data_IF_697312688808
#
_entry.id   IF_697312688808
#
_cell.length_a   1.000
_cell.length_b   1.000
_cell.length_c   1.000
_cell.angle_alpha   90.00
_cell.angle_beta   90.00
_cell.angle_gamma   90.00
#
_symmetry.space_group_name_H-M   'P 1'
#
loop_
_entity.id
_entity.type
_entity.pdbx_description
1 polymer ?
#
# COMPACT_ATOMS: atom_id res chain seq x y z
N UNK A 1 7.05 -8.85 6.56
CA UNK A 1 5.86 -8.53 5.15
C UNK A 1 5.66 -10.05 4.79
N UNK A 2 4.58 -9.64 4.52
CA UNK A 2 4.11 -10.96 3.69
C UNK A 2 3.85 -10.82 2.51
N UNK A 3 4.41 -12.04 1.65
CA UNK A 3 3.94 -11.92 0.31
C UNK A 3 3.11 -12.82 -0.17
N UNK A 4 1.58 -12.78 -0.10
CA UNK A 4 0.86 -14.56 -0.22
C UNK A 4 1.32 -14.78 -1.42
N UNK A 5 0.77 -16.51 -1.59
CA UNK A 5 0.47 -17.18 -2.77
C UNK A 5 -0.31 -17.86 -3.01
N UNK A 6 -0.54 -18.23 -4.03
CA UNK A 6 -1.89 -19.69 -3.98
C UNK A 6 -1.62 -20.42 -3.21
N UNK A 7 -0.11 -20.87 -2.29
CA UNK A 7 -0.07 -22.08 -1.94
C UNK A 7 0.19 -21.94 -0.34
N UNK A 8 0.31 -21.02 0.23
CA UNK A 8 1.00 -20.03 1.34
C UNK A 8 0.74 -18.76 1.31
N UNK A 9 -0.59 -18.51 1.55
CA UNK A 9 -1.22 -17.17 2.18
C UNK A 9 -0.85 -16.35 2.88
N UNK A 10 0.03 -16.57 3.43
CA UNK A 10 0.87 -16.19 4.74
C UNK A 10 2.60 -16.35 4.58
N UNK A 11 2.79 -16.78 3.64
CA UNK A 11 3.94 -16.59 3.03
C UNK A 11 5.09 -15.24 2.70
N UNK A 12 6.09 -14.98 4.25
CA UNK A 12 6.86 -13.65 4.06
C UNK A 12 7.80 -13.71 3.26
N UNK A 13 8.30 -12.17 3.25
CA UNK A 13 9.63 -12.12 2.98
C UNK A 13 10.71 -11.78 3.70
N UNK A 14 12.05 -13.01 3.45
CA UNK A 14 12.67 -13.33 4.77
C UNK A 14 13.36 -11.71 5.03
N UNK A 15 13.56 -11.37 6.59
CA UNK A 15 14.63 -10.36 6.47
C UNK A 15 13.90 -8.76 6.27
N UNK A 16 12.62 -8.79 5.94
CA UNK A 16 11.92 -7.13 5.60
C UNK A 16 10.40 -7.33 6.88
N UNK A 17 10.59 -6.43 8.01
CA UNK A 17 9.44 -6.10 8.72
C UNK A 17 9.00 -4.68 8.10
N UNK A 18 7.75 -4.18 8.69
CA UNK A 18 7.01 -3.18 8.63
C UNK A 18 6.11 -3.28 10.10
N UNK A 19 6.05 -1.73 10.58
CA UNK A 19 5.50 -1.48 11.79
C UNK A 19 5.08 -0.10 11.57
N UNK A 20 3.79 0.10 12.30
CA UNK A 20 3.58 1.66 12.31
C UNK A 20 2.40 1.92 11.41
N UNK A 21 2.50 2.96 10.88
CA UNK A 21 1.76 3.18 9.35
C UNK A 21 2.11 2.74 8.19
N UNK A 22 3.45 2.33 8.14
CA UNK A 22 4.48 1.48 6.87
C UNK A 22 3.57 -0.28 6.42
N UNK A 23 2.87 0.32 8.06
CA UNK A 23 2.16 -1.73 8.23
C UNK A 23 0.40 -1.74 8.44
N UNK A 24 0.05 -2.82 7.82
CA UNK A 24 -1.50 -3.41 7.79
C UNK A 24 -1.45 -4.72 8.85
N UNK A 25 -0.89 -4.25 10.05
CA UNK A 25 -0.61 -5.51 11.11
C UNK A 25 -2.17 -6.47 10.98
N UNK A 26 -3.15 -6.17 10.65
CA UNK A 26 -5.04 -6.97 10.49
C UNK A 26 -4.95 -6.53 12.08
N UNK A 27 -4.77 -5.81 13.22
CA UNK A 27 -5.76 -5.68 14.40
C UNK A 27 -6.00 -4.74 14.62
N UNK A 28 -6.51 -3.63 13.30
CA UNK A 28 -7.26 -2.55 13.85
C UNK A 28 -9.23 -2.34 13.08
N UNK A 29 -9.18 -3.95 12.35
CA UNK A 29 -10.16 -4.11 11.77
C UNK A 29 -9.94 -3.08 9.90
N UNK A 30 -11.27 -2.36 9.66
CA UNK A 30 -11.26 -1.93 8.89
C UNK A 30 -11.19 -0.66 9.05
N UNK A 31 -10.76 -0.26 10.03
CA UNK A 31 -11.09 1.56 10.31
C UNK A 31 -10.55 1.81 11.95
N UNK A 32 -8.74 2.04 11.86
CA UNK A 32 -7.87 2.05 13.25
C UNK A 32 -8.87 3.11 14.05
N UNK A 33 -9.21 3.20 15.51
CA UNK A 33 -10.06 3.65 16.54
C UNK A 33 -8.40 4.83 16.68
N UNK A 34 -9.54 5.75 17.02
CA UNK A 34 -8.65 7.21 17.71
C UNK A 34 -7.49 6.10 18.79
N UNK A 35 -6.39 7.07 18.69
CA UNK A 35 -5.14 6.67 19.93
C UNK A 35 -4.79 5.13 19.82
N UNK A 36 -5.17 4.63 19.20
CA UNK A 36 -4.63 3.13 18.65
C UNK A 36 -3.06 2.96 17.77
N UNK A 37 -3.07 3.91 17.36
CA UNK A 37 -1.75 4.09 16.31
C UNK A 37 -0.63 4.05 17.46
N UNK A 38 -0.25 4.86 18.63
CA UNK A 38 0.73 5.08 19.27
C UNK A 38 0.83 3.58 20.38
N UNK A 39 -0.23 2.65 20.62
CA UNK A 39 -0.09 1.50 20.96
C UNK A 39 0.62 0.10 19.59
N UNK A 40 0.16 0.98 18.82
CA UNK A 40 0.72 -0.36 17.74
C UNK A 40 1.84 -0.14 17.45
N UNK A 41 2.26 1.11 17.32
CA UNK A 41 3.79 1.82 16.87
C UNK A 41 4.83 0.57 18.58
N UNK A 42 4.16 0.73 19.67
CA UNK A 42 5.28 0.56 20.70
C UNK A 42 5.17 -1.06 20.85
N UNK A 43 3.84 -1.71 20.67
CA UNK A 43 3.62 -3.29 21.03
C UNK A 43 4.65 -3.66 19.65
N UNK A 44 4.68 -3.16 18.46
CA UNK A 44 4.99 -3.85 17.36
C UNK A 44 6.05 -3.88 16.95
N UNK A 45 6.66 -2.36 17.72
CA UNK A 45 7.97 -2.13 17.41
C UNK A 45 9.00 -3.21 18.47
N UNK A 46 8.32 -2.84 19.49
CA UNK A 46 8.94 -3.93 20.76
C UNK A 46 9.12 -5.56 19.91
N UNK A 47 8.24 -5.77 18.93
CA UNK A 47 7.88 -7.57 19.01
C UNK A 47 8.90 -7.28 17.59
N UNK A 48 8.79 -6.58 16.94
CA UNK A 48 10.20 -6.60 15.48
C UNK A 48 11.61 -6.40 16.00
N UNK A 49 11.68 -5.82 17.40
CA UNK A 49 12.91 -5.35 17.61
C UNK A 49 13.47 -7.28 18.98
N UNK A 50 12.52 -7.68 19.46
CA UNK A 50 12.66 -8.93 20.07
C UNK A 50 12.91 -9.85 18.69
N UNK A 51 11.87 -9.53 17.24
CA UNK A 51 12.49 -10.96 16.84
C UNK A 51 13.50 -10.52 16.08
N UNK A 52 14.35 -9.46 15.82
CA UNK A 52 15.68 -9.54 15.44
C UNK A 52 16.81 -10.15 16.40
N UNK A 53 16.73 -9.63 17.48
CA UNK A 53 16.92 -10.29 18.65
C UNK A 53 17.33 -11.90 18.70
N UNK A 54 16.37 -12.39 18.07
CA UNK A 54 15.97 -13.70 18.31
C UNK A 54 16.98 -14.51 16.86
N UNK A 55 16.72 -13.88 15.69
CA UNK A 55 17.37 -14.29 14.43
C UNK A 55 18.60 -13.63 13.99
N UNK A 56 18.84 -12.15 14.24
CA UNK A 56 20.21 -11.24 14.36
C UNK A 56 21.34 -12.15 14.87
N UNK A 57 22.37 -12.71 14.47
CA UNK A 57 23.43 -13.31 15.58
C UNK A 57 24.68 -11.55 15.12
N UNK A 58 25.47 -11.46 15.98
CA UNK A 58 26.74 -10.30 16.15
C UNK A 58 27.47 -10.96 15.47
N UNK A 59 28.13 -10.16 14.49
CA UNK A 59 29.45 -10.74 14.09
C UNK A 59 29.00 -11.74 12.48
N UNK A 60 27.66 -12.58 12.37
CA UNK A 60 27.42 -12.85 11.42
C UNK A 60 27.17 -12.58 10.09
N UNK A 61 28.33 -13.27 9.06
CA UNK A 61 28.29 -12.69 7.84
C UNK A 61 27.46 -12.66 7.17
N UNK A 62 26.97 -11.26 6.49
CA UNK A 62 25.65 -11.24 5.72
C UNK A 62 26.34 -11.59 4.08
N UNK A 63 24.93 -12.01 3.63
CA UNK A 63 24.79 -13.31 2.52
C UNK A 63 25.71 -11.79 1.18
N UNK A 64 26.74 -12.59 0.65
CA UNK A 64 27.26 -11.79 -0.33
C UNK A 64 26.65 -11.43 -1.57
N UNK A 65 26.56 -9.94 -1.82
CA UNK A 65 25.80 -9.19 -2.46
C UNK A 65 25.84 -9.74 -4.13
N UNK A 66 24.93 -10.33 -4.83
CA UNK A 66 25.07 -10.36 -6.27
C UNK A 66 25.74 -9.24 -7.06
N UNK A 67 26.18 -9.55 -8.16
CA UNK A 67 26.39 -8.48 -9.20
C UNK A 67 25.42 -7.47 -9.93
N UNK A 68 24.40 -8.08 -9.74
CA UNK A 68 22.94 -7.47 -10.17
C UNK A 68 22.14 -6.36 -8.96
N UNK A 69 22.87 -6.89 -8.35
CA UNK A 69 22.02 -6.12 -6.63
C UNK A 69 21.81 -5.08 -6.07
N UNK A 70 20.98 -4.24 -6.67
CA UNK A 70 20.89 -2.84 -6.62
C UNK A 70 20.66 -2.12 -8.39
N UNK A 71 20.78 -2.88 -9.08
CA UNK A 71 20.73 -2.28 -10.41
C UNK A 71 19.56 -1.58 -10.51
N UNK A 72 18.35 -2.17 -10.49
CA UNK A 72 17.52 -1.96 -11.10
C UNK A 72 17.00 -0.87 -9.96
N UNK A 73 17.67 -0.51 -8.83
CA UNK A 73 17.13 0.80 -7.93
C UNK A 73 17.78 2.32 -8.86
N UNK A 74 19.43 1.40 -8.86
CA UNK A 74 20.18 3.10 -9.81
C UNK A 74 19.58 3.19 -11.22
N UNK A 75 19.13 2.37 -11.80
CA UNK A 75 18.77 2.35 -13.17
C UNK A 75 17.04 3.58 -12.90
N UNK A 76 16.50 3.13 -12.59
CA UNK A 76 15.23 4.10 -12.19
C UNK A 76 16.00 5.59 -11.37
N UNK A 77 17.02 5.30 -10.63
CA UNK A 77 17.04 7.14 -10.67
C UNK A 77 17.77 7.53 -11.83
N UNK A 78 18.70 6.58 -12.56
CA UNK A 78 19.22 7.77 -13.42
C UNK A 78 18.18 8.01 -14.59
N UNK A 79 16.96 7.38 -14.90
CA UNK A 79 15.98 7.16 -15.87
C UNK A 79 15.20 8.34 -14.89
N UNK A 80 14.61 8.82 -13.57
CA UNK A 80 13.92 10.40 -13.38
C UNK A 80 15.11 11.23 -13.30
N UNK A 81 16.32 11.07 -12.92
CA UNK A 81 17.44 11.96 -13.64
C UNK A 81 17.61 12.52 -14.95
N UNK A 82 17.87 12.06 -15.41
CA UNK A 82 17.96 12.10 -17.31
C UNK A 82 16.35 12.49 -17.58
N UNK A 83 15.23 12.57 -17.04
CA UNK A 83 13.90 12.60 -17.51
C UNK A 83 13.86 14.16 -18.46
N UNK A 84 13.45 14.11 -19.55
CA UNK A 84 13.20 15.28 -20.14
C UNK A 84 12.13 15.76 -21.12
N UNK A 85 11.04 15.10 -20.22
CA UNK A 85 9.28 15.16 -20.91
C UNK A 85 8.79 16.24 -20.95
N UNK A 86 7.55 16.45 -21.15
CA UNK A 86 6.68 17.57 -21.01
C UNK A 86 5.79 17.99 -19.44
N UNK A 87 5.51 16.82 -18.77
CA UNK A 87 5.00 16.74 -17.82
C UNK A 87 5.97 17.27 -16.48
N UNK A 88 5.76 17.95 -15.53
CA UNK A 88 6.41 18.48 -14.70
C UNK A 88 6.00 17.51 -13.23
N UNK A 89 6.44 16.82 -12.38
CA UNK A 89 6.13 15.92 -11.29
C UNK A 89 4.83 17.07 -10.36
N UNK A 90 5.38 18.29 -9.91
CA UNK A 90 3.85 18.87 -9.10
C UNK A 90 2.57 18.84 -10.02
N UNK A 91 2.71 19.08 -11.80
CA UNK A 91 1.79 18.96 -12.38
C UNK A 91 0.73 17.58 -12.23
N UNK A 92 1.59 16.55 -12.57
CA UNK A 92 1.30 14.95 -12.25
C UNK A 92 0.61 14.91 -10.93
N UNK A 93 1.27 15.03 -9.53
CA UNK A 93 0.95 15.02 -8.73
C UNK A 93 -0.32 15.56 -8.16
N UNK A 94 -0.39 17.03 -8.72
CA UNK A 94 -1.89 17.62 -8.73
C UNK A 94 -2.96 16.84 -9.00
N UNK A 95 -2.83 16.56 -10.13
CA UNK A 95 -3.33 15.57 -10.73
C UNK A 95 -3.94 14.09 -10.43
N UNK A 96 -3.29 13.81 -9.90
CA UNK A 96 -2.89 12.52 -9.47
C UNK A 96 -3.99 12.47 -7.76
N UNK A 97 -3.66 13.55 -7.09
CA UNK A 97 -4.60 13.70 -6.04
C UNK A 97 -5.88 14.20 -5.98
N UNK A 98 -5.98 14.91 -6.97
CA UNK A 98 -7.50 15.40 -7.29
C UNK A 98 -7.95 14.67 -7.94
N UNK A 99 -7.87 13.22 -8.67
CA UNK A 99 -8.50 11.75 -9.33
C UNK A 99 -8.52 11.49 -8.11
N UNK A 100 -7.80 11.10 -7.36
CA UNK A 100 -8.01 10.22 -5.67
C UNK A 100 -8.87 11.31 -5.05
N UNK A 101 -9.25 12.51 -4.93
CA UNK A 101 -10.14 13.49 -4.00
C UNK A 101 -11.26 13.10 -4.75
N UNK A 102 -11.67 13.02 -6.15
CA UNK A 102 -12.68 13.05 -6.63
C UNK A 102 -13.17 11.95 -6.90
N UNK A 103 -13.03 10.84 -7.49
CA UNK A 103 -13.26 9.36 -8.01
C UNK A 103 -13.18 8.52 -6.74
N UNK A 104 -12.19 8.79 -5.42
CA UNK A 104 -12.07 7.78 -4.07
C UNK A 104 -12.41 8.59 -2.80
N UNK A 105 -13.78 9.82 -3.02
CA UNK A 105 -13.64 10.62 -1.84
C UNK A 105 -14.15 9.28 -0.57
N UNK A 106 -14.73 10.29 0.49
CA UNK A 106 -15.24 9.51 1.54
C UNK A 106 -16.51 8.13 1.06
N UNK A 107 -17.37 8.79 0.55
CA UNK A 107 -18.40 8.45 -0.23
C UNK A 107 -18.35 8.23 -1.43
N UNK A 108 -18.65 6.77 -1.51
CA UNK A 108 -18.65 6.16 -3.33
C UNK A 108 -19.38 5.25 -4.06
N UNK A 109 -19.39 5.35 -5.53
CA UNK A 109 -20.12 4.86 -6.18
C UNK A 109 -19.51 3.56 -6.94
N UNK A 110 -20.36 2.80 -8.13
CA UNK A 110 -19.50 2.14 -8.46
C UNK A 110 -18.93 2.81 -9.95
N UNK A 111 -19.75 3.76 -9.93
CA UNK A 111 -19.72 4.91 -10.85
C UNK A 111 -18.37 5.87 -11.27
N UNK A 112 -18.98 6.10 -9.96
CA UNK A 112 -17.22 7.51 -9.21
C UNK A 112 -15.89 6.56 -9.37
N UNK A 113 -16.25 5.47 -8.76
CA UNK A 113 -14.81 4.88 -8.47
C UNK A 113 -14.14 4.11 -10.30
N UNK A 114 -15.36 3.82 -11.03
CA UNK A 114 -14.67 3.14 -12.24
C UNK A 114 -14.27 4.34 -13.26
N UNK A 115 -14.74 5.49 -13.32
CA UNK A 115 -14.48 7.02 -13.71
C UNK A 115 -12.87 6.84 -13.05
N UNK A 116 -12.61 6.88 -12.00
CA UNK A 116 -11.35 6.65 -11.53
C UNK A 116 -10.34 6.10 -11.18
N UNK A 117 -10.43 4.59 -11.84
CA UNK A 117 -9.86 3.98 -12.40
C UNK A 117 -9.40 4.46 -13.96
N UNK A 118 -9.97 4.36 -15.15
CA UNK A 118 -9.36 5.17 -15.99
C UNK A 118 -8.36 6.24 -16.10
N UNK A 119 -8.81 7.36 -14.73
CA UNK A 119 -8.32 8.53 -14.70
C UNK A 119 -6.84 8.42 -13.90
N UNK A 120 -7.28 7.48 -12.94
CA UNK A 120 -5.62 7.13 -12.42
C UNK A 120 -4.71 6.06 -13.28
N UNK A 121 -4.96 5.52 -14.08
CA UNK A 121 -4.41 4.91 -14.66
C UNK A 121 -3.58 5.38 -16.09
N UNK A 122 -4.25 6.71 -16.54
CA UNK A 122 -3.97 7.78 -17.37
C UNK A 122 -2.79 8.70 -16.62
N UNK A 123 -2.95 8.51 -14.68
CA UNK A 123 -1.98 9.52 -14.33
C UNK A 123 -0.75 8.62 -14.23
N UNK A 124 -0.80 7.14 -14.03
CA UNK A 124 0.29 6.00 -14.23
C UNK A 124 1.01 6.46 -15.08
N UNK A 125 0.23 6.00 -16.64
CA UNK A 125 0.95 5.89 -18.05
C UNK A 125 1.56 7.38 -18.25
N UNK A 126 1.31 8.50 -17.68
CA UNK A 126 2.12 10.07 -17.79
C UNK A 126 3.57 9.74 -16.95
N UNK A 127 3.75 9.02 -16.38
CA UNK A 127 5.22 8.60 -15.36
C UNK A 127 6.23 8.60 -16.43
N UNK A 128 5.99 8.53 -17.33
CA UNK A 128 6.88 8.19 -18.85
C UNK A 128 7.04 9.40 -19.31
N UNK A 129 6.08 10.52 -19.34
CA UNK A 129 6.44 11.99 -19.51
C UNK A 129 7.08 12.53 -18.95
N UNK A 130 7.41 12.46 -17.33
CA UNK A 130 8.27 12.74 -16.80
C UNK A 130 9.38 13.92 -17.05
N UNK A 131 9.23 15.34 -16.76
CA UNK A 131 9.99 16.25 -16.75
C UNK A 131 11.06 16.30 -14.83
N UNK A 132 11.90 16.21 -15.39
CA UNK A 132 12.75 16.54 -13.81
C UNK A 132 13.89 17.89 -14.24
N UNK A 133 14.23 18.64 -13.79
CA UNK A 133 14.78 20.06 -14.47
C UNK A 133 15.97 20.14 -13.64
N UNK A 134 15.66 20.20 -12.61
CA UNK A 134 17.20 19.76 -12.02
C UNK A 134 17.93 18.42 -12.37
N UNK A 135 19.31 18.41 -12.42
CA UNK A 135 19.61 16.94 -12.93
C UNK A 135 21.25 16.88 -11.90
N UNK A 136 21.30 17.63 -10.87
CA UNK A 136 22.59 17.76 -9.63
C UNK A 136 22.09 16.88 -8.70
N UNK A 137 23.34 16.20 -8.21
CA UNK A 137 22.90 15.61 -7.23
C UNK A 137 23.17 16.07 -5.67
N UNK A 138 23.26 17.31 -5.55
CA UNK A 138 23.16 17.86 -4.40
C UNK A 138 22.02 18.64 -4.02
N UNK A 139 21.00 18.20 -2.98
CA UNK A 139 19.72 18.69 -2.53
C UNK A 139 18.88 18.60 -3.36
N UNK A 140 18.77 18.24 -4.29
CA UNK A 140 17.81 17.65 -5.55
C UNK A 140 16.57 17.25 -5.52
N UNK A 141 15.29 18.26 -5.25
CA UNK A 141 14.41 18.10 -4.36
C UNK A 141 13.40 17.58 -5.40
N UNK A 142 13.84 18.41 -6.40
CA UNK A 142 12.83 17.70 -8.03
C UNK A 142 13.13 16.26 -8.04
N UNK A 143 14.01 15.74 -8.07
CA UNK A 143 14.13 14.22 -8.35
C UNK A 143 13.71 13.48 -7.10
N UNK A 144 13.63 14.08 -6.06
CA UNK A 144 13.64 13.05 -4.80
C UNK A 144 11.92 13.22 -4.99
N UNK A 145 11.11 14.16 -4.83
CA UNK A 145 9.97 14.23 -5.43
C UNK A 145 9.13 13.35 -6.73
N UNK A 146 10.17 13.21 -7.70
CA UNK A 146 9.77 12.27 -8.23
C UNK A 146 9.60 10.93 -8.06
N UNK A 147 10.71 10.65 -7.71
CA UNK A 147 10.91 9.35 -7.51
C UNK A 147 9.79 8.89 -6.09
N UNK A 148 9.23 9.71 -5.23
CA UNK A 148 8.36 9.76 -4.31
C UNK A 148 7.14 9.14 -4.89
N UNK A 149 6.54 10.56 -6.30
CA UNK A 149 5.31 10.80 -6.67
C UNK A 149 5.10 9.24 -7.73
N UNK A 150 6.52 8.36 -8.48
CA UNK A 150 6.43 7.20 -8.75
C UNK A 150 5.67 6.35 -7.74
N UNK A 151 6.13 5.89 -6.33
CA UNK A 151 5.60 5.30 -5.03
C UNK A 151 4.32 6.26 -5.34
N UNK A 152 3.82 6.74 -5.08
CA UNK A 152 2.46 7.26 -4.78
C UNK A 152 1.69 7.18 -5.95
N UNK A 153 1.86 6.96 -6.93
CA UNK A 153 1.24 6.39 -8.33
C UNK A 153 0.71 4.97 -8.17
N UNK A 154 1.91 4.47 -7.82
CA UNK A 154 1.68 3.10 -7.90
C UNK A 154 0.65 2.65 -6.68
N UNK A 155 0.37 3.64 -5.42
CA UNK A 155 -0.67 3.17 -4.13
C UNK A 155 -1.95 3.56 -4.06
N UNK A 156 -1.90 4.85 -5.24
CA UNK A 156 -2.90 5.52 -5.51
C UNK A 156 -3.86 4.48 -6.85
N UNK A 157 -2.70 3.99 -7.57
CA UNK A 157 -3.75 2.65 -8.36
C UNK A 157 -4.08 1.58 -8.07
N UNK A 158 -3.42 0.99 -6.89
CA UNK A 158 -4.15 0.04 -5.92
C UNK A 158 -5.15 0.20 -5.16
N UNK A 159 -5.39 1.66 -4.41
CA UNK A 159 -6.00 2.07 -3.55
C UNK A 159 -7.76 2.17 -4.77
N UNK A 160 -7.11 2.61 -5.89
CA UNK A 160 -8.47 2.55 -6.85
C UNK A 160 -9.39 1.57 -7.40
N UNK A 161 -8.44 0.91 -7.76
CA UNK A 161 -8.82 -0.53 -8.06
C UNK A 161 -9.15 -1.51 -6.60
N UNK A 162 -8.81 -1.64 -6.11
CA UNK A 162 -8.70 -2.21 -4.64
C UNK A 162 -10.66 -1.70 -3.93
N UNK A 163 -10.46 -0.48 -3.88
CA UNK A 163 -11.82 0.25 -3.68
C UNK A 163 -13.14 -0.22 -4.66
N UNK A 164 -13.06 0.18 -5.58
CA UNK A 164 -13.76 -0.20 -7.20
C UNK A 164 -14.00 -2.29 -6.58
N UNK A 165 -12.94 -2.68 -6.71
CA UNK A 165 -13.24 -4.82 -6.51
C UNK A 165 -14.07 -4.72 -5.22
N UNK A 166 -14.06 -3.79 -4.22
CA UNK A 166 -15.16 -4.42 -2.79
C UNK A 166 -16.45 -3.84 -2.95
N UNK A 167 -17.29 -4.77 -3.08
CA UNK A 167 -18.72 -4.15 -3.11
C UNK A 167 -19.78 -4.06 -1.93
N UNK A 168 -19.14 -3.65 -0.61
CA UNK A 168 -19.76 -3.74 0.53
C UNK A 168 -18.99 -2.54 1.20
N UNK A 169 -19.84 -2.03 2.52
CA UNK A 169 -19.44 -0.47 3.35
C UNK A 169 -18.50 -1.46 4.77
N UNK A 170 -17.77 -1.20 5.00
CA UNK A 170 -17.01 -1.59 5.73
C UNK A 170 -15.72 -0.69 6.76
N UNK A 171 -15.38 -0.09 7.65
CA UNK A 171 -14.80 0.99 8.09
C UNK A 171 -14.48 2.36 7.63
N UNK A 172 -13.41 2.40 7.03
CA UNK A 172 -13.48 3.69 6.13
C UNK A 172 -13.95 3.34 4.61
N UNK A 173 -14.07 1.89 4.30
CA UNK A 173 -14.68 2.04 2.88
C UNK A 173 -16.57 1.81 2.55
N UNK A 174 -17.13 3.36 2.49
CA UNK A 174 -18.44 3.79 2.32
C UNK A 174 -18.30 3.77 0.48
N UNK A 175 -19.63 2.59 0.40
CA UNK A 175 -19.92 2.27 -0.37
C UNK A 175 -21.54 2.96 -0.71
N UNK A 176 -22.03 3.97 -1.61
CA UNK A 176 -23.53 4.61 -1.25
C UNK A 176 -24.67 3.55 -1.79
N UNK A 177 -23.80 2.76 -2.99
CA UNK A 177 -24.53 1.44 -3.65
C UNK A 177 -24.28 0.29 -3.40
N UNK A 178 -23.38 0.18 -2.20
CA UNK A 178 -23.43 -1.09 -1.32
C UNK A 178 -23.36 -0.59 0.17
N UNK A 179 -24.38 -0.27 0.91
CA UNK A 179 -24.36 0.48 2.00
C UNK A 179 -23.87 -0.77 3.27
N UNK A 180 -24.32 -1.49 2.82
CA UNK A 180 -24.37 -2.55 4.14
C UNK A 180 -23.00 -3.61 3.83
N UNK A 181 -22.65 -4.23 4.78
CA UNK A 181 -21.44 -4.93 5.15
C UNK A 181 -21.75 -6.36 5.09
N UNK A 182 -20.91 -6.94 3.95
CA UNK A 182 -21.17 -8.50 3.80
C UNK A 182 -20.14 -9.33 4.68
N UNK A 183 -20.64 -9.84 5.34
CA UNK A 183 -19.16 -10.74 6.11
C UNK A 183 -19.49 -12.08 5.64
N UNK A 184 -20.28 -12.52 4.59
CA UNK A 184 -19.78 -14.07 3.80
C UNK A 184 -18.93 -13.96 2.97
N UNK A 185 -18.96 -12.54 2.18
CA UNK A 185 -18.42 -12.47 0.47
C UNK A 185 -16.85 -11.74 1.09
N UNK A 186 -16.74 -11.19 1.64
CA UNK A 186 -15.88 -10.15 2.19
C UNK A 186 -15.09 -10.10 3.79
N UNK A 187 -15.38 -10.96 4.14
CA UNK A 187 -14.69 -11.40 5.79
C UNK A 187 -13.52 -11.46 4.75
N UNK A 188 -12.35 -10.72 4.20
CA UNK A 188 -10.76 -10.95 3.69
C UNK A 188 -10.22 -9.99 3.72
N UNK A 189 -9.39 -9.81 3.59
CA UNK A 189 -8.65 -8.64 3.22
C UNK A 189 -8.24 -8.44 1.34
N UNK A 190 -8.13 -7.48 0.51
CA UNK A 190 -7.55 -7.51 -0.71
C UNK A 190 -6.37 -7.73 -0.59
N UNK A 191 -5.95 -8.00 -1.28
CA UNK A 191 -4.42 -8.23 -2.14
C UNK A 191 -4.34 -7.64 -3.50
N UNK A 192 -3.81 -6.59 -3.59
CA UNK A 192 -3.47 -6.45 -4.89
C UNK A 192 -1.68 -6.16 -5.26
N UNK A 193 -1.42 -6.52 -6.61
CA UNK A 193 0.10 -6.40 -7.31
C UNK A 193 -0.25 -5.22 -8.22
N UNK A 194 0.69 -4.27 -8.43
CA UNK A 194 0.61 -3.40 -9.60
C UNK A 194 1.90 -3.97 -10.21
N UNK A 195 2.27 -3.89 -11.61
CA UNK A 195 3.11 -4.38 -12.30
C UNK A 195 4.30 -2.78 -12.44
N UNK A 196 5.05 -2.77 -13.55
CA UNK A 196 5.83 -1.95 -13.97
C UNK A 196 5.13 -0.86 -15.02
N UNK A 197 4.10 -1.95 -15.82
CA UNK A 197 3.08 -1.02 -16.97
C UNK A 197 2.03 0.12 -16.24
N UNK A 198 1.50 -0.82 -14.27
CA UNK A 198 0.40 -0.04 -13.98
C UNK A 198 -0.48 -0.89 -13.99
N UNK A 199 -0.30 -2.49 -14.70
CA UNK A 199 -1.76 -3.40 -14.73
C UNK A 199 -1.86 -3.89 -13.33
N UNK A 200 -3.27 -4.16 -12.85
CA UNK A 200 -3.40 -4.56 -12.19
C UNK A 200 -3.61 -6.31 -11.58
N UNK A 201 -3.59 -6.86 -10.53
CA UNK A 201 -4.04 -8.27 -10.00
C UNK A 201 -4.39 -8.16 -8.67
N UNK A 202 -5.59 -8.83 -8.50
CA UNK A 202 -6.41 -8.66 -7.23
C UNK A 202 -6.01 -9.88 -6.31
N UNK A 203 -6.63 -10.45 -5.61
CA UNK A 203 -6.83 -12.08 -5.13
C UNK A 203 -6.70 -11.53 -3.63
N UNK A 204 -6.91 -12.44 -2.66
CA UNK A 204 -7.72 -12.58 -1.23
C UNK A 204 -6.94 -13.28 -0.11
N UNK A 205 -7.12 -12.71 0.92
CA UNK A 205 -6.45 -13.12 1.48
C UNK A 205 -7.18 -13.65 3.46
N UNK A 206 -7.68 -14.31 3.86
CA UNK A 206 -8.66 -14.76 5.20
C UNK A 206 -8.30 -13.59 5.62
N UNK A 207 -9.21 -13.34 6.44
CA UNK A 207 -8.91 -12.83 8.20
C UNK A 207 -8.28 -13.72 9.08
N UNK A 208 -8.11 -13.79 9.75
CA UNK A 208 -7.36 -14.66 10.87
C UNK A 208 -8.48 -14.12 12.63
N UNK A 209 -9.37 -14.70 12.71
CA UNK A 209 -10.52 -13.97 13.58
C UNK A 209 -10.68 -14.74 15.13
N UNK A 210 -9.14 -16.10 14.92
CA UNK A 210 -8.54 -16.44 16.18
C UNK A 210 -7.66 -15.80 17.01
N UNK A 211 -8.24 -15.99 18.53
CA UNK A 211 -7.06 -15.85 19.50
C UNK A 211 -5.74 -16.19 19.40
N UNK A 212 -4.44 -16.51 19.86
CA UNK A 212 -3.60 -16.56 20.30
C UNK A 212 -3.24 -18.04 21.02
N UNK A 213 -4.22 -17.44 21.97
CA UNK A 213 -4.18 -17.79 23.43
C UNK A 213 -5.80 -17.78 23.82
N UNK A 214 -6.27 -18.52 24.73
CA UNK A 214 -7.59 -18.74 25.47
C UNK A 214 -8.02 -17.63 26.44
N UNK A 215 -7.12 -16.94 26.73
CA UNK A 215 -7.22 -15.67 27.75
C UNK A 215 -8.25 -14.98 27.07
N UNK A 216 -8.38 -14.75 26.37
CA UNK A 216 -9.20 -13.61 25.59
C UNK A 216 -10.36 -14.48 24.17
N UNK A 217 -11.22 -14.09 24.32
CA UNK A 217 -12.75 -14.97 23.70
C UNK A 217 -12.36 -14.22 22.40
N UNK A 218 -12.20 -14.06 21.04
CA UNK A 218 -12.99 -14.17 19.76
C UNK A 218 -14.07 -13.14 19.85
N UNK A 219 -13.97 -11.95 19.51
CA UNK A 219 -14.93 -11.11 19.20
C UNK A 219 -15.41 -10.31 17.85
N UNK A 220 -16.68 -10.70 17.79
CA UNK A 220 -17.34 -11.07 16.09
C UNK A 220 -17.36 -9.79 15.86
N UNK A 221 -17.26 -9.54 14.57
CA UNK A 221 -17.98 -7.84 14.22
C UNK A 221 -19.46 -7.60 14.11
N UNK A 222 -19.77 -6.45 14.77
CA UNK A 222 -20.99 -5.84 15.05
C UNK A 222 -21.19 -4.73 14.27
N UNK A 223 -22.40 -4.27 14.34
CA UNK A 223 -22.49 -2.83 13.59
C UNK A 223 -21.90 -1.89 15.03
N UNK A 224 -21.18 -0.68 14.20
CA UNK A 224 -21.36 0.35 15.27
C UNK A 224 -22.42 1.20 15.33
N UNK A 225 -22.74 1.11 16.88
CA UNK A 225 -23.76 1.95 17.43
C UNK A 225 -23.33 3.65 18.43
N UNK A 226 -23.50 4.54 18.01
CA UNK A 226 -23.38 5.46 18.13
C UNK A 226 -24.45 6.12 19.42
#
# INVERSE_FOLDING_TARGET
VINPTKKDPNAIVPGLMAIGEAACVSVHGANRLGSNSLLDLVVFGRAAANRCAETVQPGAKHRPFGTDDGSKALARLDHYRSAKGSTTTAALRDKMQRTMQTHAPVFRTGETLNEGITKIDECFARKADLKVTDDSMIFNTDLVETLELDNLLSQAVAAMHAAANREESRGAQAREDFPDRDDKKWMKHTVIWVDEAGKTKIDYRPVIMTTLTDEVQPIPPKARVY
#
